data_IF_382823442473
#
_entry.id   IF_382823442473
#
_cell.length_a   1.000
_cell.length_b   1.000
_cell.length_c   1.000
_cell.angle_alpha   90.00
_cell.angle_beta   90.00
_cell.angle_gamma   90.00
#
_symmetry.space_group_name_H-M   'P 1'
#
loop_
_entity.id
_entity.type
_entity.pdbx_description
1 polymer ?
#
# COMPACT_ATOMS: atom_id res chain seq x y z
N UNK A 1 -41.49 -41.58 7.17
CA UNK A 1 -42.54 -40.49 6.52
C UNK A 1 -41.50 -39.51 7.11
N UNK A 2 -41.01 -38.58 5.91
CA UNK A 2 -40.23 -36.87 6.01
C UNK A 2 -40.78 -36.06 6.42
N UNK A 3 -40.45 -35.30 7.58
CA UNK A 3 -40.12 -33.85 8.09
C UNK A 3 -38.97 -33.52 7.98
N UNK A 4 -39.02 -32.29 6.72
CA UNK A 4 -37.69 -31.12 6.96
C UNK A 4 -38.23 -30.65 8.03
N UNK A 5 -37.17 -30.03 9.07
CA UNK A 5 -37.20 -29.18 9.60
C UNK A 5 -36.02 -27.65 8.48
N UNK A 6 -37.23 -26.82 8.18
CA UNK A 6 -36.39 -25.65 7.06
C UNK A 6 -35.36 -24.82 7.79
N UNK A 7 -34.36 -24.81 7.06
CA UNK A 7 -33.28 -23.97 7.65
C UNK A 7 -34.03 -21.97 7.61
N UNK A 8 -33.44 -21.79 8.71
CA UNK A 8 -33.50 -20.43 9.04
C UNK A 8 -32.26 -19.38 8.29
N UNK A 9 -32.64 -19.22 7.14
CA UNK A 9 -31.71 -17.73 6.30
C UNK A 9 -30.88 -17.09 7.31
N UNK A 10 -29.56 -16.98 6.97
CA UNK A 10 -28.60 -16.11 7.25
C UNK A 10 -28.67 -14.71 6.49
N UNK A 11 -29.77 -13.86 6.17
CA UNK A 11 -29.41 -13.27 5.49
C UNK A 11 -28.39 -11.49 6.03
N UNK A 12 -27.48 -11.79 6.71
CA UNK A 12 -26.34 -10.55 7.10
C UNK A 12 -25.83 -9.88 5.89
N UNK A 13 -25.61 -8.68 5.51
CA UNK A 13 -25.08 -8.50 4.92
C UNK A 13 -23.97 -8.58 4.65
N UNK A 14 -23.11 -8.96 3.70
CA UNK A 14 -21.60 -9.56 3.47
C UNK A 14 -20.78 -8.09 3.17
N UNK A 15 -19.75 -8.07 4.09
CA UNK A 15 -18.92 -6.83 3.97
C UNK A 15 -17.47 -7.22 4.39
N UNK A 16 -16.63 -5.97 3.86
CA UNK A 16 -14.98 -6.87 3.51
C UNK A 16 -14.68 -6.75 5.08
N UNK A 17 -13.55 -7.26 5.12
CA UNK A 17 -13.35 -6.98 6.71
C UNK A 17 -11.65 -7.29 6.65
N UNK A 18 -10.86 -6.53 7.24
CA UNK A 18 -8.99 -6.46 7.07
C UNK A 18 -8.32 -5.36 7.82
N UNK A 19 -7.61 -5.60 8.72
CA UNK A 19 -6.46 -4.27 9.34
C UNK A 19 -6.66 -3.26 8.50
N UNK A 20 -5.79 -3.46 7.31
CA UNK A 20 -5.32 -2.92 6.34
C UNK A 20 -6.39 -2.28 5.66
N UNK A 21 -7.37 -3.12 4.93
CA UNK A 21 -8.45 -2.68 4.69
C UNK A 21 -9.46 -1.52 5.37
N UNK A 22 -9.53 -1.84 6.50
CA UNK A 22 -10.28 -0.75 7.13
C UNK A 22 -9.36 0.47 7.70
N UNK A 23 -8.30 0.32 7.80
CA UNK A 23 -7.11 1.09 7.72
C UNK A 23 -6.98 2.64 6.98
N UNK A 24 -7.21 1.87 5.26
CA UNK A 24 -6.41 2.13 4.14
C UNK A 24 -7.87 2.94 4.36
N UNK A 25 -9.32 2.90 4.51
CA UNK A 25 -10.83 3.30 4.35
C UNK A 25 -10.78 4.52 5.17
N UNK A 26 -9.84 4.45 6.38
CA UNK A 26 -9.59 5.39 7.14
C UNK A 26 -8.64 6.73 6.92
N UNK A 27 -7.75 6.66 6.04
CA UNK A 27 -6.72 7.23 5.29
C UNK A 27 -7.39 7.91 3.77
N UNK A 28 -8.38 7.37 3.32
CA UNK A 28 -9.14 7.86 2.29
C UNK A 28 -10.12 8.76 2.82
N UNK A 29 -10.37 8.63 3.94
CA UNK A 29 -11.65 9.48 4.50
C UNK A 29 -10.82 10.70 4.48
N UNK A 30 -9.39 10.96 4.27
CA UNK A 30 -8.85 12.23 4.93
C UNK A 30 -8.70 13.25 3.76
N UNK A 31 -8.85 14.13 3.51
CA UNK A 31 -8.60 15.37 2.58
C UNK A 31 -7.72 15.32 2.48
N UNK A 32 -6.62 15.66 3.46
CA UNK A 32 -4.75 15.97 3.22
C UNK A 32 -4.15 14.33 3.02
N UNK A 33 -5.15 13.06 3.22
CA UNK A 33 -4.06 12.20 2.82
C UNK A 33 -4.21 11.88 1.46
N UNK A 34 -6.04 12.04 1.00
CA UNK A 34 -6.25 12.33 -0.52
C UNK A 34 -5.34 13.41 -1.49
N UNK A 35 -5.37 14.48 -0.96
CA UNK A 35 -4.42 15.56 -1.42
C UNK A 35 -2.59 15.37 -1.43
N UNK A 36 -2.16 14.54 -0.71
CA UNK A 36 -1.07 14.23 -0.90
C UNK A 36 -0.52 13.08 -1.67
N UNK A 37 -1.56 12.12 -1.90
CA UNK A 37 -1.66 11.03 -2.86
C UNK A 37 -1.39 11.74 -4.35
N UNK A 38 -2.55 12.31 -4.69
CA UNK A 38 -3.00 13.35 -5.90
C UNK A 38 -1.40 13.97 -6.26
N UNK A 39 -0.80 14.96 -5.48
CA UNK A 39 0.24 15.06 -5.55
C UNK A 39 1.18 14.68 -6.19
N UNK A 40 1.40 13.08 -5.34
CA UNK A 40 2.43 12.14 -5.60
C UNK A 40 2.25 11.63 -7.04
N UNK A 41 1.31 11.28 -7.18
CA UNK A 41 0.98 10.55 -8.80
C UNK A 41 0.77 11.41 -10.19
N UNK A 42 0.55 12.73 -9.64
CA UNK A 42 1.23 14.03 -11.10
C UNK A 42 1.94 14.08 -11.11
N UNK A 43 3.23 14.36 -9.63
CA UNK A 43 4.55 14.30 -9.75
C UNK A 43 5.60 13.36 -10.42
N UNK A 44 4.85 12.15 -10.07
CA UNK A 44 5.53 10.73 -10.32
C UNK A 44 5.07 9.79 -10.99
N UNK A 45 4.26 10.21 -11.97
CA UNK A 45 2.69 8.98 -12.90
C UNK A 45 3.84 7.92 -13.81
N UNK A 46 4.87 8.20 -13.94
CA UNK A 46 5.91 6.74 -14.76
C UNK A 46 6.85 5.78 -13.70
N UNK A 47 6.31 6.09 -12.57
CA UNK A 47 7.31 5.09 -11.66
C UNK A 47 6.26 4.80 -10.48
N UNK A 48 6.89 3.89 -9.78
CA UNK A 48 5.88 3.22 -8.52
C UNK A 48 5.80 4.61 -7.41
N UNK A 49 6.10 5.71 -7.60
CA UNK A 49 5.19 7.24 -6.51
C UNK A 49 3.97 7.16 -6.97
N UNK A 50 3.31 6.85 -7.98
CA UNK A 50 1.97 7.23 -8.62
C UNK A 50 1.25 6.46 -7.68
N UNK A 51 1.76 5.29 -7.41
CA UNK A 51 0.43 4.23 -6.49
C UNK A 51 0.66 4.15 -4.90
N UNK A 52 -0.50 4.08 -4.33
CA UNK A 52 -0.49 4.19 -2.91
C UNK A 52 -0.29 3.02 -2.44
N UNK A 53 1.58 2.83 -1.52
CA UNK A 53 1.75 1.76 -1.41
C UNK A 53 0.65 0.51 0.27
N UNK A 54 0.16 1.64 0.72
CA UNK A 54 -0.62 1.44 1.80
C UNK A 54 -1.61 0.43 1.50
N UNK A 55 -2.37 0.61 -0.02
CA UNK A 55 -3.46 0.06 -0.63
C UNK A 55 -3.83 1.05 -0.67
N UNK A 56 -5.01 0.75 -1.88
CA UNK A 56 -6.32 1.31 -2.21
C UNK A 56 -7.23 0.28 -1.43
N UNK A 57 -8.17 1.14 -0.96
CA UNK A 57 -9.63 0.27 -0.06
C UNK A 57 -10.49 -0.19 -1.40
N UNK A 58 -10.59 0.01 -2.88
CA UNK A 58 -11.00 -0.35 -3.50
C UNK A 58 -10.26 -1.61 -4.83
N UNK A 59 -8.90 -1.77 -4.57
CA UNK A 59 -7.97 -2.53 -5.14
C UNK A 59 -7.51 -3.83 -3.86
N UNK A 60 -7.12 -3.32 -3.33
CA UNK A 60 -6.89 -4.42 -1.93
C UNK A 60 -7.72 -5.80 -2.11
N UNK A 61 -9.26 -5.48 -2.29
CA UNK A 61 -10.38 -6.77 -2.04
C UNK A 61 -9.77 -7.83 -3.18
N UNK A 62 -8.98 -7.56 -4.37
CA UNK A 62 -8.61 -8.30 -5.77
C UNK A 62 -7.44 -8.59 -5.69
N UNK A 63 -6.47 -8.18 -4.80
CA UNK A 63 -5.27 -8.77 -4.34
C UNK A 63 -5.53 -10.34 -3.75
N UNK A 64 -4.89 -11.19 -4.48
CA UNK A 64 -4.65 -12.36 -4.27
C UNK A 64 -3.78 -12.91 -2.99
N UNK A 65 -4.00 -14.13 -2.28
CA UNK A 65 -3.41 -14.91 -1.61
C UNK A 65 -1.44 -15.12 -1.74
N UNK A 66 -1.92 -15.88 -3.51
CA UNK A 66 -0.62 -15.85 -4.31
C UNK A 66 0.08 -15.27 -4.42
N UNK A 67 -0.51 -13.70 -5.17
CA UNK A 67 0.42 -12.84 -5.36
C UNK A 67 1.13 -12.29 -4.05
N UNK A 68 0.29 -12.00 -3.00
CA UNK A 68 1.07 -11.77 -1.78
C UNK A 68 2.02 -12.40 -1.34
N UNK A 69 2.42 -13.71 -1.59
CA UNK A 69 3.60 -14.52 -1.67
C UNK A 69 4.74 -14.64 -2.22
N UNK A 70 4.17 -14.24 -3.83
CA UNK A 70 4.67 -14.02 -4.68
C UNK A 70 5.94 -12.83 -4.57
N UNK A 71 4.76 -12.00 -4.04
CA UNK A 71 5.53 -10.13 -3.70
C UNK A 71 6.69 -10.76 -2.33
N UNK A 72 6.14 -11.32 -1.44
CA UNK A 72 7.17 -11.54 -0.34
C UNK A 72 8.54 -12.57 -0.33
N UNK A 73 8.27 -13.81 -1.70
CA UNK A 73 9.26 -14.67 -1.81
C UNK A 73 10.23 -14.00 -3.14
N UNK A 74 9.38 -13.10 -3.60
CA UNK A 74 10.25 -11.76 -4.31
C UNK A 74 11.41 -10.91 -3.86
N UNK A 75 10.29 -10.04 -3.17
CA UNK A 75 11.42 -9.29 -2.25
C UNK A 75 11.84 -8.98 -0.93
N UNK A 76 11.42 -9.58 -0.05
CA UNK A 76 12.22 -10.08 1.45
C UNK A 76 13.10 -11.34 1.43
N UNK A 77 13.70 -11.81 0.23
CA UNK A 77 14.96 -12.02 0.28
C UNK A 77 16.29 -11.50 0.46
N UNK A 78 16.87 -11.95 1.42
CA UNK A 78 18.32 -11.35 2.19
C UNK A 78 19.43 -10.36 1.06
N UNK A 79 19.10 -10.83 -0.19
CA UNK A 79 19.70 -10.12 -0.95
C UNK A 79 19.24 -8.63 -1.21
N UNK A 80 17.87 -8.38 -0.92
CA UNK A 80 17.47 -6.98 -0.93
C UNK A 80 17.53 -6.30 0.27
N UNK A 81 17.79 -7.01 1.50
CA UNK A 81 17.66 -6.45 2.64
C UNK A 81 18.99 -5.75 2.76
N UNK A 82 18.74 -4.79 3.74
CA UNK A 82 19.44 -3.52 4.24
C UNK A 82 19.50 -4.14 6.01
N UNK A 83 20.75 -4.16 6.73
CA UNK A 83 20.40 -4.68 8.47
C UNK A 83 21.44 -3.20 8.91
N UNK A 84 20.40 -2.75 9.74
CA UNK A 84 21.35 -1.48 10.58
C UNK A 84 21.05 -1.73 11.69
N UNK A 85 22.39 -1.79 12.94
CA UNK A 85 22.40 -1.97 14.07
C UNK A 85 23.17 -0.38 14.65
N UNK A 86 22.84 -0.12 16.01
CA UNK A 86 23.21 0.57 16.77
C UNK A 86 23.44 0.65 17.75
N UNK A 87 24.14 0.59 18.69
CA UNK A 87 24.48 0.49 19.82
C UNK A 87 26.53 0.13 20.42
N UNK A 88 26.56 -0.03 21.14
CA UNK A 88 27.89 0.47 21.65
C UNK A 88 28.23 -1.44 22.22
N UNK A 89 27.28 -2.24 21.35
CA UNK A 89 27.46 -4.33 21.58
C UNK A 89 29.11 -4.40 20.37
N UNK A 90 29.52 -5.20 20.64
CA UNK A 90 30.34 -5.87 19.88
C UNK A 90 29.99 -6.19 18.33
N UNK A 91 30.77 -5.61 17.09
CA UNK A 91 30.24 -5.48 16.03
C UNK A 91 30.21 -6.82 15.60
N UNK A 92 31.67 -8.03 15.89
CA UNK A 92 31.83 -9.16 14.79
C UNK A 92 30.71 -10.15 15.89
N UNK A 93 30.12 -9.91 17.36
CA UNK A 93 29.22 -10.60 17.34
C UNK A 93 27.63 -10.75 17.23
N UNK A 94 27.68 -9.27 16.53
CA UNK A 94 26.32 -9.28 15.82
C UNK A 94 26.57 -9.25 13.94
N UNK A 95 27.86 -9.59 13.53
CA UNK A 95 27.54 -10.50 12.56
C UNK A 95 27.90 -11.32 12.43
N UNK A 96 28.23 -12.11 13.57
CA UNK A 96 28.22 -13.81 13.54
C UNK A 96 27.02 -13.79 13.71
N UNK A 97 26.18 -13.33 14.39
CA UNK A 97 24.36 -13.79 14.55
C UNK A 97 23.79 -13.24 13.30
N UNK A 98 24.14 -12.50 12.44
CA UNK A 98 23.75 -12.36 11.73
C UNK A 98 23.98 -13.36 10.18
N UNK A 99 25.34 -14.20 10.21
CA UNK A 99 25.66 -15.39 9.69
C UNK A 99 25.05 -16.33 9.72
N UNK A 100 24.96 -16.36 10.85
CA UNK A 100 23.77 -18.08 11.09
C UNK A 100 22.52 -17.69 10.72
N UNK A 101 21.91 -16.52 10.30
CA UNK A 101 20.70 -17.07 9.34
C UNK A 101 21.01 -16.24 7.84
N UNK A 102 21.74 -15.71 7.31
CA UNK A 102 22.01 -15.37 6.05
C UNK A 102 22.64 -16.91 5.36
N UNK A 103 23.31 -17.44 6.19
CA UNK A 103 24.43 -18.53 5.42
C UNK A 103 23.11 -19.99 4.80
N UNK A 104 22.07 -19.30 5.18
CA UNK A 104 21.41 -20.88 4.40
C UNK A 104 20.14 -20.45 2.65
N UNK A 105 20.81 -19.00 2.71
CA UNK A 105 20.46 -18.45 1.56
C UNK A 105 21.55 -18.06 0.48
N UNK A 106 21.00 -18.86 -0.96
CA UNK A 106 21.70 -18.52 -1.71
C UNK A 106 21.51 -17.25 -2.69
N UNK A 107 22.93 -16.35 -3.25
CA UNK A 107 22.48 -14.85 -3.57
C UNK A 107 21.81 -15.02 -4.58
N UNK A 108 20.54 -13.69 -4.52
CA UNK A 108 20.03 -13.31 -5.94
C UNK A 108 20.24 -11.53 -6.05
N UNK A 109 19.66 -11.26 -7.49
CA UNK A 109 19.92 -10.24 -7.81
C UNK A 109 18.26 -9.63 -8.37
N UNK A 110 17.36 -9.49 -7.60
CA UNK A 110 15.98 -9.20 -7.75
C UNK A 110 16.33 -7.81 -8.13
N UNK A 111 15.21 -7.03 -9.40
CA UNK A 111 15.58 -5.79 -9.70
C UNK A 111 14.69 -5.05 -9.01
N UNK A 112 14.90 -3.99 -8.21
CA UNK A 112 14.43 -3.46 -6.88
C UNK A 112 14.58 -1.95 -7.58
N UNK A 113 15.40 -1.52 -8.59
CA UNK A 113 15.57 0.15 -9.16
C UNK A 113 14.16 0.52 -9.44
N UNK A 114 13.54 2.16 -9.03
CA UNK A 114 13.14 3.09 -9.30
C UNK A 114 13.44 3.61 -10.88
N UNK A 115 12.81 3.33 -11.45
CA UNK A 115 13.08 4.05 -12.80
C UNK A 115 13.01 5.53 -12.58
N UNK A 116 13.84 6.65 -12.89
CA UNK A 116 13.50 8.33 -12.90
C UNK A 116 12.35 8.64 -13.72
N UNK A 117 11.54 9.90 -13.14
CA UNK A 117 10.56 10.26 -13.58
C UNK A 117 11.11 11.22 -14.79
N UNK A 118 10.69 11.02 -15.83
CA UNK A 118 10.61 12.57 -16.85
C UNK A 118 10.48 13.42 -16.42
N UNK A 119 11.14 14.62 -16.53
CA UNK A 119 10.84 15.77 -15.98
C UNK A 119 9.43 15.99 -17.14
N UNK A 120 8.81 17.11 -16.75
CA UNK A 120 7.69 17.68 -16.70
C UNK A 120 8.04 18.59 -17.71
N UNK A 121 7.41 19.51 -18.91
CA UNK A 121 7.93 20.32 -20.16
C UNK A 121 6.33 21.00 -19.76
N UNK A 122 5.59 20.91 -19.69
CA UNK A 122 4.50 21.85 -19.30
C UNK A 122 3.71 21.61 -18.12
N UNK A 123 2.97 23.20 -17.54
CA UNK A 123 2.26 22.59 -16.26
C UNK A 123 0.75 21.71 -16.60
N UNK A 124 0.58 21.07 -15.41
CA UNK A 124 -0.01 19.77 -15.46
C UNK A 124 -1.16 20.32 -14.44
N UNK A 125 -2.33 20.65 -14.52
CA UNK A 125 -3.80 20.40 -13.37
C UNK A 125 -4.31 19.22 -13.01
N UNK A 126 -4.33 19.12 -11.87
CA UNK A 126 -5.25 17.70 -11.59
C UNK A 126 -6.39 18.05 -10.64
N UNK A 127 -7.42 17.22 -10.78
CA UNK A 127 -8.89 17.83 -9.98
C UNK A 127 -9.06 16.13 -9.34
N UNK A 128 -9.17 16.16 -8.31
CA UNK A 128 -9.21 14.72 -7.72
C UNK A 128 -10.73 15.10 -6.55
N UNK A 129 -11.69 14.32 -6.52
CA UNK A 129 -12.38 14.80 -5.73
C UNK A 129 -12.16 13.49 -4.28
N UNK A 130 -12.87 14.53 -3.12
CA UNK A 130 -12.51 13.38 -1.75
C UNK A 130 -13.73 13.63 -0.96
N UNK A 131 -14.22 12.82 -0.18
CA UNK A 131 -15.26 12.34 0.60
C UNK A 131 -15.31 13.55 1.30
N UNK A 132 -16.20 14.71 2.15
CA UNK A 132 -16.07 15.36 3.03
C UNK A 132 -17.68 14.98 4.10
N UNK A 133 -16.93 14.64 5.20
CA UNK A 133 -18.12 14.12 6.23
C UNK A 133 -18.98 15.60 6.59
N UNK A 134 -20.07 16.11 6.08
CA UNK A 134 -20.45 17.51 6.69
C UNK A 134 -22.05 16.52 6.13
N UNK A 135 -23.19 16.76 7.05
CA UNK A 135 -24.72 16.93 7.22
C UNK A 135 -25.03 18.03 6.22
N UNK A 136 -24.31 17.99 5.10
CA UNK A 136 -24.98 19.01 3.79
C UNK A 136 -25.08 18.39 2.26
N UNK A 137 -26.21 18.09 1.91
CA UNK A 137 -26.26 17.34 1.03
C UNK A 137 -25.90 17.87 -0.78
N UNK A 138 -24.61 19.06 -0.75
CA UNK A 138 -24.75 19.54 -2.02
C UNK A 138 -23.20 20.37 -2.29
N UNK A 139 -21.68 19.66 -1.68
CA UNK A 139 -20.37 20.25 -1.88
C UNK A 139 -19.65 19.14 -1.76
N UNK A 140 -19.32 18.13 -3.15
CA UNK A 140 -17.79 17.84 -2.94
C UNK A 140 -16.79 18.99 -3.13
N UNK A 141 -15.79 18.62 -2.37
CA UNK A 141 -14.54 19.31 -1.99
C UNK A 141 -13.56 18.94 -3.15
N UNK A 142 -12.87 20.33 -3.89
CA UNK A 142 -12.44 20.68 -5.01
C UNK A 142 -11.13 20.35 -4.15
N UNK A 143 -9.94 19.88 -4.06
CA UNK A 143 -8.81 20.14 -4.01
C UNK A 143 -7.63 20.78 -5.46
N UNK A 144 -7.86 22.56 -5.46
CA UNK A 144 -6.96 22.70 -6.84
C UNK A 144 -5.66 23.37 -6.12
N UNK A 145 -4.73 22.37 -6.68
CA UNK A 145 -3.04 22.32 -6.36
C UNK A 145 -2.91 24.11 -7.16
N UNK A 146 -2.33 24.87 -6.99
CA UNK A 146 -1.80 26.23 -7.70
C UNK A 146 -0.33 26.61 -6.78
N UNK A 147 0.65 25.84 -7.86
CA UNK A 147 1.75 26.47 -7.85
C UNK A 147 2.45 27.09 -8.86
N UNK A 148 3.02 28.36 -9.03
CA UNK A 148 3.09 29.41 -9.92
C UNK A 148 4.49 28.92 -10.44
#
# INVERSE_FOLDING_TARGET
>A
EGGASGGGGGGGRLSYQGVVFNEMKGVFSSPESRHHMAVQSALFPDNTYAHCSGGDPTAIPDLTFEQFQDFHATYYHPSNARLFFCGDDDEAARLAKVEEYLCEYERRAPSTDVAVQPLLHEPRYVREAYPMTGDDDDDAGVVEGREG
#
